data_IF_736303053613
#
_entry.id   IF_736303053613
#
_cell.length_a   1.000
_cell.length_b   1.000
_cell.length_c   1.000
_cell.angle_alpha   90.00
_cell.angle_beta   90.00
_cell.angle_gamma   90.00
#
_symmetry.space_group_name_H-M   'P 1'
#
loop_
_entity.id
_entity.type
_entity.pdbx_description
1 polymer ?
#
# COMPACT_ATOMS: atom_id res chain seq x y z
N UNK A 1 -0.56 -5.36 5.99
CA UNK A 1 -0.85 -5.61 7.97
C UNK A 1 -0.89 -7.23 7.33
N UNK A 2 -1.87 -7.96 7.12
CA UNK A 2 -2.29 -9.68 7.49
C UNK A 2 -0.43 -10.10 6.74
N UNK A 3 -0.67 -9.90 5.52
CA UNK A 3 0.62 -10.15 4.47
C UNK A 3 2.15 -9.93 5.43
N UNK A 4 1.93 -8.70 5.30
CA UNK A 4 3.37 -8.15 5.88
C UNK A 4 3.51 -9.01 7.45
N UNK A 5 2.12 -9.30 8.07
CA UNK A 5 2.54 -10.02 9.42
C UNK A 5 2.93 -11.82 9.20
N UNK A 6 2.43 -12.18 7.91
CA UNK A 6 3.09 -13.55 7.97
C UNK A 6 4.54 -13.84 7.00
N UNK A 7 4.66 -12.37 6.58
CA UNK A 7 6.01 -12.05 5.88
C UNK A 7 7.25 -12.14 7.09
N UNK A 8 7.13 -10.86 8.01
CA UNK A 8 7.34 -10.54 9.15
C UNK A 8 7.49 -12.36 10.21
N UNK A 9 6.88 -12.99 10.04
CA UNK A 9 6.92 -14.38 10.88
C UNK A 9 7.96 -15.30 10.02
N UNK A 10 8.00 -15.61 9.25
CA UNK A 10 9.02 -16.07 8.61
C UNK A 10 10.43 -15.37 8.67
N UNK A 11 11.08 -14.86 9.42
CA UNK A 11 12.26 -13.99 9.61
C UNK A 11 12.03 -14.08 11.61
N UNK A 12 11.30 -13.29 11.72
CA UNK A 12 11.20 -12.80 13.77
C UNK A 12 10.64 -14.00 14.07
N UNK A 13 11.48 -13.97 15.57
CA UNK A 13 11.04 -14.97 16.63
C UNK A 13 9.73 -14.88 16.81
N UNK A 14 8.79 -13.88 16.90
CA UNK A 14 7.50 -13.35 17.23
C UNK A 14 6.94 -12.17 16.89
N UNK A 15 5.93 -12.27 16.10
CA UNK A 15 4.95 -11.19 15.49
C UNK A 15 4.00 -11.08 16.12
N UNK A 16 3.81 -9.44 16.95
CA UNK A 16 2.42 -8.94 17.58
C UNK A 16 1.88 -7.97 16.46
N UNK A 17 0.40 -8.77 15.94
CA UNK A 17 -0.36 -8.20 15.00
C UNK A 17 -1.29 -7.41 15.86
N UNK A 18 -1.06 -5.84 15.60
CA UNK A 18 -2.29 -5.58 16.57
C UNK A 18 -2.89 -4.49 15.50
N UNK A 19 -4.13 -4.70 16.11
CA UNK A 19 -5.53 -4.24 15.17
C UNK A 19 -6.56 -3.66 15.98
N UNK A 20 -7.16 -2.87 15.67
CA UNK A 20 -8.06 -1.79 16.72
C UNK A 20 -9.51 -2.54 16.49
N UNK A 21 -9.77 -3.48 15.28
CA UNK A 21 -11.43 -4.18 15.86
C UNK A 21 -11.42 -5.84 16.37
N UNK A 22 -12.03 -6.24 16.44
CA UNK A 22 -12.23 -7.44 16.36
C UNK A 22 -11.85 -8.75 15.46
N UNK A 23 -12.02 -8.12 14.35
CA UNK A 23 -12.13 -8.70 12.99
C UNK A 23 -11.50 -8.20 11.99
N UNK A 24 -11.02 -8.96 10.83
CA UNK A 24 -9.80 -8.14 9.71
C UNK A 24 -10.46 -8.10 8.52
N UNK A 25 -10.43 -6.90 7.61
CA UNK A 25 -11.46 -6.94 6.87
C UNK A 25 -10.59 -7.66 5.17
N UNK A 26 -9.59 -8.37 5.08
CA UNK A 26 -8.92 -9.43 4.48
C UNK A 26 -9.33 -10.59 3.85
N UNK A 27 -9.14 -11.56 3.50
CA UNK A 27 -10.21 -13.01 2.66
C UNK A 27 -9.38 -13.49 3.84
N UNK A 28 -10.72 -14.67 4.33
CA UNK A 28 -11.10 -15.53 5.24
C UNK A 28 -9.84 -16.06 5.12
N UNK A 29 -9.28 -16.92 4.10
CA UNK A 29 -7.96 -17.83 3.92
C UNK A 29 -6.67 -17.15 4.76
N UNK A 30 -6.74 -15.80 4.32
CA UNK A 30 -5.61 -14.97 4.89
C UNK A 30 -5.33 -14.78 6.04
N UNK A 31 -6.62 -14.80 6.73
CA UNK A 31 -7.11 -14.74 8.01
C UNK A 31 -6.73 -15.83 8.48
N UNK A 32 -7.31 -16.90 8.67
CA UNK A 32 -7.10 -18.41 8.93
C UNK A 32 -5.41 -18.34 8.56
N UNK A 33 -4.66 -18.44 8.03
CA UNK A 33 -3.08 -18.37 7.93
C UNK A 33 -2.91 -17.94 8.89
N UNK A 34 -2.70 -16.72 9.04
CA UNK A 34 -2.27 -15.68 10.43
C UNK A 34 -2.86 -16.11 11.50
N UNK A 35 -3.70 -16.63 12.15
CA UNK A 35 -4.59 -17.22 13.07
C UNK A 35 -3.35 -18.49 13.45
N UNK A 36 -3.43 -19.43 12.38
CA UNK A 36 -3.00 -20.39 12.93
C UNK A 36 -1.09 -20.72 12.75
N UNK A 37 -0.43 -19.46 11.95
CA UNK A 37 0.78 -19.19 12.26
C UNK A 37 1.38 -19.25 14.08
N UNK A 38 2.10 -20.07 14.00
CA UNK A 38 2.59 -19.96 15.54
C UNK A 38 2.90 -19.23 16.34
N UNK A 39 4.20 -18.43 15.41
CA UNK A 39 4.68 -17.27 16.45
C UNK A 39 4.45 -15.98 15.68
N UNK A 40 2.91 -16.11 15.60
CA UNK A 40 1.76 -14.39 15.71
C UNK A 40 1.05 -14.75 16.62
N UNK A 41 1.02 -13.61 17.50
CA UNK A 41 0.15 -13.08 18.06
C UNK A 41 -1.25 -12.37 17.70
N UNK A 42 -2.22 -12.68 18.07
CA UNK A 42 -2.94 -11.59 17.32
C UNK A 42 -4.09 -10.74 18.40
N UNK A 43 -3.26 -9.44 18.81
CA UNK A 43 -3.33 -8.28 19.77
C UNK A 43 -5.00 -7.55 19.16
N UNK A 44 -5.78 -7.61 19.41
CA UNK A 44 -7.43 -7.60 18.76
C UNK A 44 -7.70 -6.41 19.44
N UNK A 45 -8.67 -5.57 19.14
CA UNK A 45 -9.57 -4.70 19.79
C UNK A 45 -8.08 -3.62 20.19
N UNK A 46 -7.31 -3.45 19.68
CA UNK A 46 -6.03 -2.74 20.42
C UNK A 46 -5.80 -1.60 19.61
N UNK A 47 -5.07 -0.23 20.30
CA UNK A 47 -4.42 0.23 19.81
C UNK A 47 -3.13 1.07 20.51
N UNK A 48 -1.67 1.23 19.67
CA UNK A 48 -0.80 1.59 20.43
C UNK A 48 -0.59 3.28 20.66
N UNK A 49 -0.78 3.18 22.01
CA UNK A 49 -0.32 4.30 22.48
C UNK A 49 0.72 5.14 22.94
N UNK A 50 1.56 4.36 22.73
CA UNK A 50 3.41 4.98 22.73
C UNK A 50 4.03 4.16 22.38
N UNK A 51 5.09 4.36 21.54
CA UNK A 51 6.53 3.63 21.19
C UNK A 51 7.42 4.34 22.20
N UNK A 52 8.51 2.85 22.76
CA UNK A 52 9.32 3.36 23.97
C UNK A 52 10.59 2.89 22.99
N UNK A 53 11.48 3.92 23.17
CA UNK A 53 12.96 3.91 22.50
C UNK A 53 14.11 4.34 23.32
N UNK A 54 15.47 4.36 22.62
CA UNK A 54 15.81 5.72 22.85
C UNK A 54 16.69 5.48 21.40
N UNK A 55 17.76 5.36 20.97
CA UNK A 55 18.09 4.92 19.50
C UNK A 55 17.74 4.08 19.08
N UNK A 56 16.71 3.24 19.49
CA UNK A 56 16.44 1.77 18.72
C UNK A 56 15.19 1.20 19.77
N UNK A 57 13.77 0.59 19.03
CA UNK A 57 12.52 0.48 19.76
C UNK A 57 13.30 -0.53 20.79
N UNK A 58 12.46 -0.58 22.05
CA UNK A 58 12.44 -1.73 23.40
C UNK A 58 10.97 -1.90 23.14
N UNK A 59 10.07 -1.42 23.41
CA UNK A 59 9.05 -1.91 23.69
C UNK A 59 7.39 -1.02 22.95
N UNK A 60 6.49 -0.92 22.94
CA UNK A 60 4.97 -0.75 22.75
C UNK A 60 4.12 -0.59 23.87
N UNK A 61 3.60 0.47 23.89
CA UNK A 61 2.37 0.69 25.10
C UNK A 61 0.68 0.37 24.33
N UNK A 62 0.16 -0.68 24.70
CA UNK A 62 -1.10 -0.94 23.80
C UNK A 62 -2.00 -1.14 24.85
N UNK A 63 -3.29 -0.01 24.29
CA UNK A 63 -4.53 -0.02 24.77
C UNK A 63 -5.59 -0.90 24.44
N UNK A 64 -5.99 -1.83 24.88
CA UNK A 64 -7.52 -2.16 24.82
C UNK A 64 -8.60 -1.40 24.62
N UNK A 65 -9.38 -0.91 23.17
CA UNK A 65 -10.01 -0.35 23.10
C UNK A 65 -11.48 -0.40 24.15
N UNK A 66 -11.88 -1.44 24.41
CA UNK A 66 -12.86 -2.03 25.07
C UNK A 66 -13.05 -1.64 26.71
N UNK A 67 -11.83 -2.24 26.77
CA UNK A 67 -11.31 -2.64 28.23
C UNK A 67 -10.81 -1.21 28.97
N UNK A 68 -9.95 -0.64 28.36
CA UNK A 68 -8.68 0.30 28.03
C UNK A 68 -7.79 0.38 29.33
N UNK A 69 -7.93 -0.99 29.05
CA UNK A 69 -6.31 -1.73 29.29
C UNK A 69 -5.04 -1.47 28.72
N UNK A 70 -4.12 -0.68 29.70
CA UNK A 70 -2.78 -0.65 29.28
C UNK A 70 -2.11 -2.15 29.28
N UNK A 71 -1.24 -2.31 28.17
CA UNK A 71 -0.41 -3.94 28.22
C UNK A 71 0.99 -2.91 27.62
N UNK A 72 2.26 -3.64 28.17
CA UNK A 72 3.38 -3.14 27.56
C UNK A 72 4.08 -4.50 26.92
N UNK A 73 4.34 -4.32 25.35
CA UNK A 73 5.27 -5.59 24.94
C UNK A 73 6.53 -5.31 24.62
N UNK A 74 7.55 -5.69 25.12
CA UNK A 74 8.89 -5.92 24.61
C UNK A 74 8.94 -5.99 22.95
N UNK A 75 9.11 -5.12 22.55
CA UNK A 75 9.63 -5.31 21.02
C UNK A 75 10.70 -4.74 20.79
N UNK A 76 11.34 -5.26 19.52
CA UNK A 76 12.49 -4.48 18.77
C UNK A 76 12.41 -3.57 16.94
N UNK A 77 11.08 -3.63 16.68
CA UNK A 77 10.86 -3.48 15.81
C UNK A 77 9.11 -3.03 15.94
N UNK A 78 8.71 -2.27 14.86
CA UNK A 78 7.34 -1.69 14.71
C UNK A 78 7.30 -1.07 13.30
N UNK A 79 6.40 -1.84 12.63
CA UNK A 79 5.59 -1.96 11.22
C UNK A 79 4.28 -1.09 10.86
N UNK A 80 3.96 -0.02 10.64
CA UNK A 80 2.81 0.29 10.46
C UNK A 80 1.94 0.45 9.32
N UNK A 81 1.15 -0.54 9.09
CA UNK A 81 0.43 -1.39 7.71
C UNK A 81 -0.87 -0.79 8.03
N UNK A 82 -1.21 0.61 8.15
CA UNK A 82 -2.74 1.08 8.12
C UNK A 82 -3.23 1.56 6.62
N UNK A 83 -2.53 1.52 5.50
CA UNK A 83 -3.07 1.61 4.38
C UNK A 83 -2.11 3.00 3.55
N UNK A 84 -2.68 2.89 2.42
CA UNK A 84 -2.20 4.64 1.89
C UNK A 84 -2.97 5.13 1.31
N UNK A 85 -3.28 5.92 2.17
CA UNK A 85 -4.31 7.69 1.36
C UNK A 85 -3.39 8.50 0.04
N UNK A 86 -4.28 8.11 -1.08
CA UNK A 86 -3.94 9.05 -2.09
C UNK A 86 -4.76 10.27 -1.87
N UNK A 87 -3.37 11.12 -1.49
CA UNK A 87 -4.17 12.60 -1.88
C UNK A 87 -4.33 13.46 -2.95
N UNK A 88 -5.46 13.38 -3.61
CA UNK A 88 -6.09 13.07 -5.14
C UNK A 88 -7.12 13.74 -4.82
N UNK A 89 -7.73 14.27 -3.89
CA UNK A 89 -8.94 14.89 -3.78
C UNK A 89 -9.19 16.29 -4.41
N UNK A 90 -8.10 16.79 -5.05
CA UNK A 90 -7.94 18.41 -5.76
C UNK A 90 -7.88 18.01 -7.31
N UNK A 91 -8.02 16.46 -7.64
CA UNK A 91 -7.97 16.37 -8.89
C UNK A 91 -9.40 15.70 -9.26
N UNK A 92 -10.19 15.96 -8.81
CA UNK A 92 -11.69 15.07 -8.74
C UNK A 92 -12.16 15.41 -9.79
N UNK A 93 -11.99 16.97 -9.93
CA UNK A 93 -12.61 17.62 -11.30
C UNK A 93 -11.92 17.90 -12.97
N UNK A 94 -11.20 17.29 -12.72
CA UNK A 94 -9.97 17.24 -13.40
C UNK A 94 -9.39 15.99 -13.91
N UNK A 95 -9.32 14.55 -13.18
CA UNK A 95 -9.66 13.54 -13.74
C UNK A 95 -10.30 12.00 -13.21
N UNK A 96 -10.76 11.41 -13.80
CA UNK A 96 -11.24 10.24 -12.99
C UNK A 96 -10.73 9.84 -12.17
N UNK A 97 -11.15 9.56 -11.33
CA UNK A 97 -10.43 8.46 -9.75
C UNK A 97 -11.79 7.29 -9.49
N UNK A 98 -10.51 6.09 -8.99
CA UNK A 98 -11.75 5.43 -8.10
C UNK A 98 -11.99 4.94 -7.28
N UNK A 99 -12.76 4.41 -6.63
CA UNK A 99 -13.34 4.39 -5.18
C UNK A 99 -12.58 4.48 -4.14
N UNK A 100 -11.18 4.03 -4.34
CA UNK A 100 -10.17 4.32 -3.19
C UNK A 100 -9.32 5.80 -3.65
N UNK A 101 -9.61 6.26 -4.98
CA UNK A 101 -9.07 7.99 -4.53
C UNK A 101 -7.77 7.53 -5.73
N UNK A 102 -7.66 6.53 -6.52
CA UNK A 102 -6.80 6.54 -7.02
C UNK A 102 -6.87 7.15 -8.36
N UNK A 103 -6.22 7.78 -9.41
CA UNK A 103 -5.93 8.10 -10.78
C UNK A 103 -6.41 7.22 -11.55
N UNK A 104 -7.89 7.24 -12.22
CA UNK A 104 -7.51 5.64 -13.00
C UNK A 104 -7.10 6.35 -14.32
N UNK A 105 -6.05 5.07 -14.59
CA UNK A 105 -5.26 5.10 -16.06
C UNK A 105 -5.24 3.92 -16.89
N UNK A 106 -4.57 4.08 -18.39
CA UNK A 106 -4.81 3.46 -19.31
C UNK A 106 -3.58 2.37 -19.43
N UNK A 107 -3.41 1.63 -20.53
CA UNK A 107 -2.04 1.04 -20.59
C UNK A 107 -0.61 2.03 -21.01
N UNK A 108 -1.00 3.17 -21.47
CA UNK A 108 0.16 4.25 -22.09
C UNK A 108 0.02 5.32 -20.87
N UNK A 109 -0.71 4.90 -19.54
CA UNK A 109 -0.52 5.97 -18.36
C UNK A 109 -1.09 7.31 -18.92
N UNK A 110 -2.38 7.16 -19.48
CA UNK A 110 -3.04 8.26 -19.96
C UNK A 110 -4.26 8.39 -19.24
N UNK A 111 -4.61 9.52 -18.38
CA UNK A 111 -6.25 9.58 -17.33
C UNK A 111 -7.25 9.84 -18.36
N UNK A 112 -8.40 10.17 -17.78
CA UNK A 112 -9.30 10.95 -18.49
C UNK A 112 -9.52 11.93 -19.09
N UNK A 113 -8.06 12.67 -18.69
CA UNK A 113 -8.03 14.08 -18.92
C UNK A 113 -7.32 14.30 -20.17
N UNK A 114 -7.14 14.52 -21.68
CA UNK A 114 -6.18 14.45 -22.79
C UNK A 114 -5.52 15.61 -22.81
N UNK A 115 -4.08 14.72 -22.46
CA UNK A 115 -2.92 15.43 -22.31
C UNK A 115 -2.58 15.08 -20.91
N UNK A 116 -3.37 14.85 -19.78
CA UNK A 116 -2.76 14.57 -18.20
C UNK A 116 -2.55 13.04 -18.47
N UNK A 117 -1.06 12.79 -18.25
CA UNK A 117 -0.91 11.51 -17.80
C UNK A 117 -0.63 11.39 -15.76
N UNK A 118 -0.64 9.77 -15.53
CA UNK A 118 -0.10 9.57 -14.21
C UNK A 118 0.71 8.69 -14.18
N UNK A 119 1.26 8.04 -13.20
CA UNK A 119 2.72 7.21 -12.55
C UNK A 119 2.41 6.75 -11.54
N UNK A 120 3.10 5.35 -11.24
CA UNK A 120 2.99 5.08 -9.67
C UNK A 120 2.05 4.80 -8.95
N UNK A 121 1.91 4.68 -7.41
CA UNK A 121 1.59 5.13 -6.56
C UNK A 121 0.38 5.33 -6.28
N UNK A 122 0.31 6.61 -7.12
CA UNK A 122 -1.23 7.31 -7.04
C UNK A 122 -2.49 6.89 -8.01
N UNK A 123 -2.09 5.98 -8.92
CA UNK A 123 -2.71 5.43 -10.15
C UNK A 123 -3.77 4.23 -9.33
N UNK A 124 -4.57 3.56 -10.56
CA UNK A 124 -4.36 2.40 -10.41
C UNK A 124 -3.50 1.31 -10.52
N UNK A 125 -2.79 1.05 -10.67
CA UNK A 125 -1.57 0.34 -10.59
C UNK A 125 -1.63 -0.69 -9.78
N UNK A 126 -1.33 -2.08 -9.24
CA UNK A 126 -1.95 -3.07 -8.41
C UNK A 126 -1.14 -3.36 -7.47
N UNK A 127 0.50 -2.87 -7.92
CA UNK A 127 1.25 -3.31 -7.91
C UNK A 127 2.94 -1.97 -6.76
N UNK A 128 2.51 -1.81 -5.98
CA UNK A 128 3.09 -0.46 -5.54
C UNK A 128 4.89 -0.76 -4.80
N UNK A 129 5.63 -0.64 -6.24
CA UNK A 129 6.84 -1.16 -6.02
C UNK A 129 7.70 -0.17 -6.51
N UNK A 130 8.62 0.24 -5.96
CA UNK A 130 9.37 1.31 -6.61
C UNK A 130 10.08 1.64 -8.12
N UNK A 131 10.23 -0.31 -8.55
CA UNK A 131 10.89 -0.26 -9.92
C UNK A 131 9.49 -0.25 -10.76
N UNK A 132 8.31 -0.39 -10.15
CA UNK A 132 6.64 -0.43 -11.15
C UNK A 132 6.63 0.61 -11.56
N UNK A 133 6.60 1.85 -10.63
CA UNK A 133 6.36 3.35 -10.60
C UNK A 133 7.70 3.73 -11.59
N UNK A 134 8.49 3.74 -11.33
CA UNK A 134 10.07 3.96 -12.36
C UNK A 134 9.65 3.37 -13.76
N UNK A 135 9.30 2.36 -14.47
CA UNK A 135 8.72 2.18 -15.00
C UNK A 135 7.39 2.73 -15.77
N UNK A 136 6.40 2.93 -15.18
CA UNK A 136 5.21 3.64 -15.37
C UNK A 136 5.68 4.89 -15.56
N UNK A 137 6.48 5.87 -14.38
CA UNK A 137 7.01 7.19 -15.01
C UNK A 137 7.84 7.19 -16.38
N UNK A 138 8.66 6.41 -16.87
CA UNK A 138 8.96 6.50 -18.27
C UNK A 138 8.16 6.54 -19.13
N UNK A 139 6.61 5.26 -19.18
CA UNK A 139 5.82 5.47 -19.79
C UNK A 139 5.00 6.86 -20.14
N UNK A 140 4.86 7.06 -19.01
CA UNK A 140 4.04 8.87 -19.19
C UNK A 140 4.73 9.21 -19.53
N UNK A 141 6.12 9.61 -19.38
CA UNK A 141 6.71 10.48 -19.99
C UNK A 141 7.07 10.23 -21.74
N UNK A 142 6.89 9.22 -22.15
CA UNK A 142 7.10 8.75 -23.43
C UNK A 142 5.09 9.01 -24.41
N UNK A 143 4.49 8.90 -23.66
CA UNK A 143 3.29 9.37 -24.06
C UNK A 143 2.96 10.69 -24.08
N UNK A 144 3.11 11.39 -22.97
CA UNK A 144 3.14 13.00 -22.95
C UNK A 144 4.11 13.16 -23.75
N UNK A 145 5.19 13.02 -24.42
CA UNK A 145 6.32 13.39 -25.59
C UNK A 145 5.46 13.20 -26.67
N UNK A 146 4.88 12.00 -26.87
CA UNK A 146 3.76 11.77 -28.47
C UNK A 146 2.90 12.34 -28.15
N UNK A 147 1.75 12.75 -27.22
CA UNK A 147 0.91 13.64 -27.36
C UNK A 147 1.14 14.98 -27.52
N UNK A 148 2.25 15.43 -27.31
CA UNK A 148 2.94 16.70 -27.79
C UNK A 148 3.46 16.81 -28.61
N UNK A 149 4.18 15.73 -29.72
CA UNK A 149 4.59 15.60 -30.87
C UNK A 149 3.40 15.91 -31.79
N UNK A 150 2.45 15.32 -31.56
CA UNK A 150 1.10 14.80 -32.28
C UNK A 150 1.15 13.51 -32.75
N UNK A 151 1.92 12.68 -32.23
CA UNK A 151 1.63 11.07 -32.57
C UNK A 151 1.22 10.72 -32.05
N UNK A 152 0.12 9.77 -32.88
CA UNK A 152 -1.07 8.98 -32.45
C UNK A 152 -0.76 7.39 -32.17
N UNK A 153 -0.83 7.15 -30.83
CA UNK A 153 -0.28 5.50 -30.33
C UNK A 153 0.90 5.61 -29.52
N UNK A 154 1.08 4.48 -28.60
CA UNK A 154 2.27 4.06 -28.44
C UNK A 154 3.10 3.20 -29.33
N UNK A 155 3.93 3.82 -30.45
CA UNK A 155 4.49 3.04 -31.55
C UNK A 155 4.93 1.85 -30.52
N UNK A 156 4.72 0.53 -30.82
CA UNK A 156 5.78 -0.13 -30.82
C UNK A 156 7.15 -0.04 -31.40
N UNK A 157 8.14 -0.05 -30.90
CA UNK A 157 9.40 0.35 -31.33
C UNK A 157 9.72 -0.87 -31.93
N UNK A 158 9.15 -1.95 -32.23
CA UNK A 158 9.56 -2.76 -32.46
C UNK A 158 8.81 -3.33 -33.68
N UNK A 159 8.62 -2.65 -35.12
CA UNK A 159 7.69 -2.90 -36.38
C UNK A 159 7.13 -3.73 -36.40
N UNK A 160 5.92 -4.11 -36.83
CA UNK A 160 5.78 -5.13 -37.88
C UNK A 160 6.32 -6.22 -38.40
N UNK A 161 7.07 -7.30 -38.32
CA UNK A 161 7.65 -8.62 -38.63
C UNK A 161 7.05 -7.98 -40.35
N UNK A 162 8.52 -8.02 -40.98
CA UNK A 162 8.40 -7.65 -42.37
C UNK A 162 7.41 -9.19 -43.04
#
# INVERSE_FOLDING_TARGET
ALEAALYGASIAKKVYLIHRRAEFRADSTTVQKAKSTKNIELVLNSIVKEIKGDRFVKSILVEDVNTKKLTELAVDGVFVEIGFDTKTDFLKDLVKLDESGQIIIDNSCATSCEGIFAAGDVTNTPFKQAVVAAGEGCKAALSAYNWLKGIKGVAAEWGKPS
#
